data_IF_058054016912
#
_entry.id   IF_058054016912
#
_cell.length_a   1.000
_cell.length_b   1.000
_cell.length_c   1.000
_cell.angle_alpha   90.00
_cell.angle_beta   90.00
_cell.angle_gamma   90.00
#
_symmetry.space_group_name_H-M   'P 1'
#
loop_
_entity.id
_entity.type
_entity.pdbx_description
1 polymer ?
#
# COMPACT_ATOMS: atom_id res chain seq x y z
N UNK A 1 -9.58 10.00 7.82
CA UNK A 1 -9.91 8.72 8.17
C UNK A 1 -7.97 8.05 8.95
N UNK A 2 -8.60 7.52 9.47
CA UNK A 2 -7.48 6.78 10.89
C UNK A 2 -6.94 5.99 9.80
N UNK A 3 -5.26 5.81 10.15
CA UNK A 3 -4.53 4.05 9.23
C UNK A 3 -5.41 3.51 9.93
N UNK A 4 -5.44 2.27 8.76
CA UNK A 4 -6.57 1.08 9.65
C UNK A 4 -5.12 -0.25 8.81
N UNK A 5 -4.74 -0.79 9.76
CA UNK A 5 -4.18 -2.10 9.52
C UNK A 5 -4.51 -3.70 9.19
N UNK A 6 -4.84 -3.76 7.71
CA UNK A 6 -5.64 -4.68 7.33
C UNK A 6 -5.32 -6.52 7.25
N UNK A 7 -3.44 -6.21 7.24
CA UNK A 7 -3.27 -7.52 6.57
C UNK A 7 -1.32 -7.12 7.02
N UNK A 8 -1.42 -8.53 7.83
CA UNK A 8 -0.26 -9.07 8.30
C UNK A 8 0.72 -9.95 7.04
N UNK A 9 2.23 -9.75 7.44
CA UNK A 9 2.78 -11.12 7.10
C UNK A 9 3.64 -11.12 7.74
N UNK A 10 4.16 -12.87 7.55
CA UNK A 10 5.37 -13.10 8.20
C UNK A 10 6.82 -13.22 6.97
N UNK A 11 8.03 -12.59 7.49
CA UNK A 11 8.75 -12.64 6.67
C UNK A 11 9.65 -14.20 6.49
N UNK A 12 9.95 -14.24 5.17
CA UNK A 12 10.30 -15.67 5.06
C UNK A 12 11.64 -15.66 4.57
N UNK A 13 12.28 -16.51 4.87
CA UNK A 13 13.94 -16.74 3.86
C UNK A 13 14.18 -15.60 2.66
N UNK A 14 12.92 -16.13 1.96
CA UNK A 14 13.02 -15.97 0.33
C UNK A 14 12.66 -14.24 -0.35
N UNK A 15 11.79 -13.67 1.07
CA UNK A 15 11.71 -12.15 1.13
C UNK A 15 12.99 -11.71 1.46
N UNK A 16 14.21 -12.15 1.84
CA UNK A 16 15.36 -11.28 2.54
C UNK A 16 16.61 -11.21 1.44
N UNK A 17 16.95 -10.33 1.53
CA UNK A 17 18.10 -9.55 0.30
C UNK A 17 19.45 -10.51 0.92
N UNK A 18 20.62 -10.45 0.86
CA UNK A 18 21.73 -10.78 0.68
C UNK A 18 22.45 -10.39 2.28
N UNK A 19 21.71 -9.28 2.74
CA UNK A 19 22.25 -8.83 3.69
C UNK A 19 21.41 -9.60 4.78
N UNK A 20 20.40 -10.61 4.73
CA UNK A 20 19.56 -11.22 5.95
C UNK A 20 18.57 -10.35 5.58
N UNK A 21 17.82 -9.09 5.44
CA UNK A 21 17.32 -8.00 5.92
C UNK A 21 16.18 -8.12 4.51
N UNK A 22 14.74 -7.10 5.08
CA UNK A 22 13.64 -7.60 3.64
C UNK A 22 14.33 -6.98 2.68
N UNK A 23 13.84 -7.48 1.27
CA UNK A 23 13.88 -6.46 0.31
C UNK A 23 13.40 -5.32 -0.18
N UNK A 24 13.19 -4.40 -0.21
CA UNK A 24 12.37 -3.53 -0.71
C UNK A 24 11.72 -3.26 -1.47
N UNK A 25 12.39 -4.13 -2.30
CA UNK A 25 10.95 -4.59 -3.62
C UNK A 25 10.14 -5.27 -3.32
N UNK A 26 10.26 -6.21 -2.53
CA UNK A 26 9.50 -7.33 -1.83
C UNK A 26 8.41 -6.05 -1.14
N UNK A 27 8.81 -5.24 -0.33
CA UNK A 27 7.90 -4.64 0.30
C UNK A 27 6.77 -3.90 -0.60
N UNK A 28 7.70 -2.94 -1.33
CA UNK A 28 6.85 -2.82 -2.28
C UNK A 28 5.47 -3.28 -3.40
N UNK A 29 6.19 -4.66 -3.81
CA UNK A 29 4.95 -5.73 -4.06
C UNK A 29 3.89 -5.39 -3.51
N UNK A 30 4.39 -6.22 -2.02
CA UNK A 30 3.23 -6.37 -0.81
C UNK A 30 2.03 -4.56 -0.89
N UNK A 31 3.14 -3.60 -0.88
CA UNK A 31 2.48 -2.23 -0.83
C UNK A 31 1.45 -2.06 -1.68
N UNK A 32 1.51 -2.39 -3.17
CA UNK A 32 0.96 -2.35 -4.05
C UNK A 32 -0.14 -2.62 -4.27
N UNK A 33 0.04 -4.14 -3.62
CA UNK A 33 -1.12 -5.85 -3.89
C UNK A 33 -2.06 -4.92 -2.98
N UNK A 34 -1.63 -4.67 -1.80
CA UNK A 34 -2.38 -4.55 -0.80
C UNK A 34 -3.18 -2.87 -0.84
N UNK A 35 -2.89 -1.79 -1.54
CA UNK A 35 -3.35 -0.96 -2.34
C UNK A 35 -4.28 -1.27 -2.99
N UNK A 36 -3.51 -1.85 -4.19
CA UNK A 36 -5.21 -2.35 -5.42
C UNK A 36 -6.47 -2.58 -4.47
N UNK A 37 -6.35 -3.49 -3.74
CA UNK A 37 -7.26 -4.09 -2.81
C UNK A 37 -7.78 -3.10 -2.18
N UNK A 38 -7.30 -2.05 -1.20
CA UNK A 38 -7.82 -1.56 -0.30
C UNK A 38 -8.81 -0.24 -1.30
N UNK A 39 -8.19 0.00 -2.82
CA UNK A 39 -8.38 1.21 -3.71
C UNK A 39 -9.47 0.58 -4.07
N UNK A 40 -9.94 -0.62 -4.82
CA UNK A 40 -10.94 -1.41 -5.36
C UNK A 40 -12.23 -1.31 -4.32
N UNK A 41 -12.14 -1.61 -3.27
CA UNK A 41 -12.61 -1.43 -1.53
C UNK A 41 -13.51 -0.33 -1.91
N UNK A 42 -12.54 0.86 -1.61
CA UNK A 42 -13.12 1.98 -1.36
C UNK A 42 -13.89 2.46 -2.46
N UNK A 43 -13.82 2.14 -4.19
CA UNK A 43 -14.34 2.99 -4.96
C UNK A 43 -15.43 1.72 -5.71
N UNK A 44 -15.63 0.97 -5.09
CA UNK A 44 -16.50 -0.23 -5.75
C UNK A 44 -16.20 -0.65 -7.15
N UNK A 45 -15.17 -0.69 -7.35
CA UNK A 45 -14.42 -0.52 -8.84
C UNK A 45 -13.28 -1.37 -9.01
N UNK A 46 -13.00 -2.80 -9.65
CA UNK A 46 -11.94 -3.23 -9.55
C UNK A 46 -10.93 -3.15 -10.41
N UNK A 47 -11.57 -2.30 -11.80
CA UNK A 47 -11.08 -1.71 -12.75
C UNK A 47 -10.36 -0.07 -11.77
N UNK A 48 -9.02 -0.29 -11.28
CA UNK A 48 -8.33 0.37 -11.03
C UNK A 48 -6.74 0.13 -11.13
N UNK A 49 -6.13 1.22 -11.17
CA UNK A 49 -4.49 1.13 -12.05
C UNK A 49 -3.52 1.94 -10.71
N UNK A 50 -2.30 1.55 -10.87
CA UNK A 50 -1.63 2.66 -9.57
C UNK A 50 -1.10 3.80 -10.69
N UNK A 51 -1.42 4.80 -10.37
CA UNK A 51 -0.83 6.01 -10.86
C UNK A 51 0.99 6.46 -11.03
N UNK A 52 0.56 6.49 -9.60
CA UNK A 52 2.28 7.35 -9.05
C UNK A 52 2.42 6.33 -7.76
N UNK A 53 3.43 6.84 -7.05
CA UNK A 53 4.09 6.27 -5.51
C UNK A 53 5.19 7.41 -5.15
N UNK A 54 5.37 7.91 -4.70
CA UNK A 54 5.85 9.20 -3.73
C UNK A 54 6.29 9.14 -2.20
N UNK A 55 7.13 9.69 -2.27
CA UNK A 55 7.92 9.82 -1.05
C UNK A 55 8.12 8.20 -0.33
N UNK A 56 8.48 7.25 -0.99
CA UNK A 56 8.62 5.69 -0.35
C UNK A 56 9.97 6.03 0.87
N UNK A 57 9.91 5.32 1.87
CA UNK A 57 11.04 5.90 2.60
C UNK A 57 11.22 4.88 3.45
N UNK A 58 12.05 3.85 3.32
CA UNK A 58 12.77 2.44 3.85
C UNK A 58 13.72 2.73 5.19
N UNK A 59 12.35 2.74 6.79
CA UNK A 59 13.32 3.53 7.69
C UNK A 59 13.28 2.90 8.36
N UNK A 60 13.44 1.14 8.50
CA UNK A 60 14.00 0.35 9.41
C UNK A 60 14.00 -0.80 8.57
N UNK A 61 14.90 -1.62 8.87
CA UNK A 61 15.07 -2.89 8.35
C UNK A 61 14.06 -4.03 9.20
N UNK A 62 13.95 -4.65 8.69
CA UNK A 62 13.09 -6.34 8.76
C UNK A 62 13.97 -7.84 8.85
N UNK A 63 13.80 -8.95 9.35
CA UNK A 63 14.39 -10.48 9.18
C UNK A 63 13.60 -10.82 9.57
N UNK A 64 13.75 -12.27 8.95
CA UNK A 64 13.34 -13.18 8.88
C UNK A 64 12.41 -13.68 10.36
N UNK A 65 11.39 -13.99 10.13
CA UNK A 65 10.21 -14.46 11.41
C UNK A 65 9.78 -13.35 12.05
N UNK A 66 10.05 -12.10 11.40
CA UNK A 66 9.27 -10.63 11.77
C UNK A 66 8.13 -10.54 11.41
N UNK A 67 7.11 -10.21 12.20
CA UNK A 67 5.26 -10.14 11.76
C UNK A 67 4.94 -8.76 11.57
N UNK A 68 5.09 -8.04 10.09
CA UNK A 68 4.74 -6.87 9.60
C UNK A 68 3.15 -6.90 9.48
N UNK A 69 2.64 -5.66 9.41
CA UNK A 69 1.09 -5.02 9.06
C UNK A 69 1.23 -4.20 8.49
N UNK A 70 0.33 -4.35 7.36
CA UNK A 70 0.61 -2.95 6.04
C UNK A 70 -0.97 -2.23 6.56
N UNK A 71 -1.09 -1.15 6.29
CA UNK A 71 -1.83 -0.26 6.66
C UNK A 71 -2.11 0.71 5.66
N UNK A 72 -3.16 1.25 5.72
CA UNK A 72 -4.08 2.48 4.53
C UNK A 72 -4.56 3.46 4.99
N UNK A 73 -4.86 4.63 3.88
CA UNK A 73 -5.43 5.47 4.85
C UNK A 73 -5.89 6.21 3.54
N UNK A 74 -7.12 6.29 3.20
CA UNK A 74 -8.24 7.73 2.12
C UNK A 74 -6.91 9.33 2.96
N UNK A 75 -6.35 9.35 1.91
CA UNK A 75 -5.97 10.91 2.13
C UNK A 75 -6.77 12.12 1.19
N UNK A 76 -6.93 11.56 -0.16
CA UNK A 76 -8.08 12.66 -1.00
C UNK A 76 -8.79 11.75 -1.98
N UNK A 77 -10.08 12.17 -2.27
CA UNK A 77 -10.83 11.82 -3.38
C UNK A 77 -11.24 12.86 -4.69
N UNK A 78 -10.21 12.32 -5.73
CA UNK A 78 -10.35 13.28 -6.76
C UNK A 78 -11.53 13.01 -7.47
N UNK A 79 -11.55 13.40 -9.30
CA UNK A 79 -12.86 13.27 -9.79
C UNK A 79 -12.52 11.53 -10.17
N UNK A 80 -11.79 11.34 -10.93
CA UNK A 80 -11.16 9.91 -11.23
C UNK A 80 -10.15 9.33 -10.40
N UNK A 81 -9.33 9.95 -9.52
CA UNK A 81 -8.17 8.90 -8.81
C UNK A 81 -8.55 9.21 -7.36
N UNK A 82 -7.61 8.60 -6.19
CA UNK A 82 -7.77 8.41 -4.98
C UNK A 82 -6.33 8.31 -4.73
N UNK A 83 -6.52 9.15 -3.55
CA UNK A 83 -4.81 8.72 -3.02
C UNK A 83 -5.27 8.70 -1.56
N UNK A 84 -4.02 7.52 -1.56
CA UNK A 84 -3.93 6.86 0.27
C UNK A 84 -2.46 7.40 0.48
N UNK A 85 -2.22 6.92 1.67
CA UNK A 85 -0.85 6.44 2.16
C UNK A 85 -1.26 5.50 2.73
N UNK A 86 0.50 4.49 2.58
CA UNK A 86 0.45 3.42 3.67
C UNK A 86 1.62 3.37 4.81
N UNK A 87 1.74 2.85 5.39
CA UNK A 87 2.49 2.07 6.62
C UNK A 87 2.76 0.80 6.98
N UNK A 88 3.58 0.17 6.66
CA UNK A 88 4.44 -1.10 7.22
C UNK A 88 5.23 -1.07 8.10
N UNK A 89 4.63 -1.71 9.13
CA UNK A 89 5.09 -1.23 10.54
C UNK A 89 5.71 -3.17 10.76
N UNK A 90 6.35 -3.34 11.90
CA UNK A 90 6.43 -4.52 13.29
C UNK A 90 5.01 -4.51 13.75
N UNK A 91 4.37 -6.01 13.37
CA UNK A 91 3.77 -6.14 14.91
C UNK A 91 3.70 -5.82 15.77
N UNK A 92 4.64 -6.33 16.49
CA UNK A 92 5.29 -6.32 17.77
C UNK A 92 6.02 -5.50 18.46
N UNK A 93 6.97 -4.88 17.58
CA UNK A 93 7.20 -3.47 18.27
C UNK A 93 6.60 -2.05 17.57
N UNK A 94 6.05 -2.01 16.91
CA UNK A 94 5.37 -0.89 16.44
C UNK A 94 5.83 -0.05 15.63
N UNK A 95 7.21 -0.36 15.22
CA UNK A 95 8.20 0.20 14.31
C UNK A 95 7.60 0.51 13.04
N UNK A 96 7.98 1.31 12.49
CA UNK A 96 7.92 2.17 11.59
C UNK A 96 9.11 1.23 10.25
N UNK A 97 8.54 0.45 9.19
CA UNK A 97 9.21 -0.02 8.14
C UNK A 97 9.78 0.64 6.89
N UNK A 98 8.00 0.69 6.60
CA UNK A 98 8.53 1.76 5.29
C UNK A 98 7.21 2.38 5.63
N UNK A 99 7.07 3.25 4.49
CA UNK A 99 6.16 4.23 4.79
C UNK A 99 5.80 5.40 3.29
N UNK A 100 5.22 5.22 3.02
CA UNK A 100 4.70 5.37 1.57
C UNK A 100 3.75 6.90 1.51
N UNK A 101 3.91 8.27 1.41
CA UNK A 101 3.49 9.26 1.83
C UNK A 101 1.80 9.48 1.18
N UNK A 102 2.22 9.15 -0.50
CA UNK A 102 1.07 9.15 -1.29
C UNK A 102 1.00 7.78 -2.90
N UNK A 103 0.20 7.51 -2.68
CA UNK A 103 0.01 6.63 -3.83
C UNK A 103 -1.50 6.39 -4.14
N UNK A 104 -1.47 7.12 -5.27
CA UNK A 104 -2.51 7.67 -6.14
C UNK A 104 -2.71 6.49 -7.38
N UNK A 105 -4.46 6.24 -7.23
CA UNK A 105 -5.02 5.42 -8.03
C UNK A 105 -6.10 5.76 -9.04
N UNK A 106 -6.26 5.27 -10.43
CA UNK A 106 -6.94 6.20 -11.29
C UNK A 106 -8.10 4.74 -11.06
N UNK A 107 -10.04 5.09 -11.30
CA UNK A 107 -10.41 4.27 -11.63
C UNK A 107 -10.77 4.23 -13.16
N UNK A 108 -10.82 3.59 -14.00
CA UNK A 108 -11.45 3.29 -15.02
C UNK A 108 -12.44 2.21 -15.32
N UNK A 109 -13.37 3.24 -16.35
CA UNK A 109 -14.71 2.58 -17.38
C UNK A 109 -14.61 1.58 -17.68
N UNK A 110 -15.07 0.62 -18.26
CA UNK A 110 -15.35 -0.44 -18.85
C UNK A 110 -14.13 -0.21 -20.80
N UNK A 111 -14.40 0.85 -20.82
CA UNK A 111 -13.72 1.17 -22.23
C UNK A 111 -11.77 1.09 -21.70
N UNK A 112 -11.43 1.55 -20.43
CA UNK A 112 -9.98 1.53 -19.80
C UNK A 112 -9.87 2.60 -19.55
N UNK A 113 -10.47 3.34 -19.86
CA UNK A 113 -10.02 5.03 -19.81
C UNK A 113 -10.32 5.52 -18.16
N UNK A 114 -10.11 6.75 -17.80
CA UNK A 114 -10.08 7.14 -16.43
C UNK A 114 -11.79 7.46 -16.43
N UNK A 115 -12.33 7.61 -15.50
CA UNK A 115 -14.02 7.01 -15.16
C UNK A 115 -14.13 7.88 -14.08
N UNK A 116 -15.15 8.89 -14.04
CA UNK A 116 -15.14 9.53 -12.31
C UNK A 116 -16.48 8.49 -11.42
N UNK A 117 -15.41 7.84 -10.03
CA UNK A 117 -15.82 7.24 -8.92
C UNK A 117 -17.13 7.77 -8.26
N UNK A 118 -17.37 8.72 -8.23
CA UNK A 118 -18.73 9.33 -7.96
C UNK A 118 -18.35 9.36 -6.46
N UNK A 119 -17.62 9.03 -5.85
CA UNK A 119 -17.16 9.08 -4.29
C UNK A 119 -16.41 10.03 -3.92
N UNK A 120 -17.19 10.43 -2.46
CA UNK A 120 -16.89 11.87 -1.29
C UNK A 120 -16.28 11.19 -0.09
N UNK A 121 -15.21 11.97 0.21
CA UNK A 121 -14.87 11.68 1.42
C UNK A 121 -15.55 12.08 2.50
#
# INVERSE_FOLDING_TARGET
MKMKYFTRKMIAHKDLNSNGTLFGGRVLDWIDEEAYIYCSCQLDNDRVVTRSMSNIDFKHSAIRGDIIEIGMETVKLGHTSITIKCDVRNKRTERTITSVDSIVFVNLGPDGKPAPHGKKK
#
